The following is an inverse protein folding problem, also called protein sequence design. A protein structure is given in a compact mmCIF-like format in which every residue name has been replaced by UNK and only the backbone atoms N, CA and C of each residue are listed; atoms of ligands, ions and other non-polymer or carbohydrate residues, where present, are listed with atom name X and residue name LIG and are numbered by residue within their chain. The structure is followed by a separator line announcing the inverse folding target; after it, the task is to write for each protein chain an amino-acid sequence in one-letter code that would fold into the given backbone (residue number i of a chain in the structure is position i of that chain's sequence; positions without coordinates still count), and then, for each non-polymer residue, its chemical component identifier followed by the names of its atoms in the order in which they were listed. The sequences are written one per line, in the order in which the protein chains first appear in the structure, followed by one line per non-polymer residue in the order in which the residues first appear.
data_IF_997665205708
#
_entry.id   IF_997665205708
#
_cell.length_a   1.000
_cell.length_b   1.000
_cell.length_c   1.000
_cell.angle_alpha   90.00
_cell.angle_beta   90.00
_cell.angle_gamma   90.00
#
_symmetry.space_group_name_H-M   'P 1'
#
loop_
_entity.id
_entity.type
_entity.pdbx_description
1 polymer ?
#
# COMPACT_ATOMS: atom_id res chain seq x y z
N UNK A 1 23.85 -8.80 -6.21
CA UNK A 1 23.75 -7.12 -5.32
C UNK A 1 22.50 -6.45 -6.43
N UNK A 2 21.05 -6.91 -5.84
CA UNK A 2 20.06 -5.78 -6.66
C UNK A 2 20.38 -4.87 -6.97
N UNK A 3 20.22 -4.56 -8.30
CA UNK A 3 20.43 -2.96 -8.76
C UNK A 3 18.58 -1.85 -9.22
N UNK A 4 18.55 -0.84 -9.05
CA UNK A 4 17.46 0.00 -9.06
C UNK A 4 16.77 -0.59 -10.55
N UNK A 5 15.86 -0.25 -10.69
CA UNK A 5 14.81 -0.46 -12.05
C UNK A 5 14.85 0.37 -12.79
N UNK A 6 14.65 0.57 -14.52
CA UNK A 6 14.64 1.64 -14.88
C UNK A 6 13.59 2.44 -14.59
N UNK A 7 12.62 2.39 -14.10
CA UNK A 7 11.35 3.31 -13.80
C UNK A 7 12.32 3.85 -12.04
N UNK A 8 12.38 2.97 -11.28
CA UNK A 8 13.16 3.83 -10.01
C UNK A 8 13.57 4.89 -10.75
N UNK A 9 15.23 4.54 -11.29
CA UNK A 9 15.87 5.37 -12.21
C UNK A 9 15.43 6.76 -12.70
N UNK A 10 14.08 6.20 -13.40
CA UNK A 10 13.43 7.71 -13.93
C UNK A 10 12.93 8.59 -13.52
N UNK A 11 12.25 7.75 -12.34
CA UNK A 11 11.70 8.67 -11.01
C UNK A 11 12.69 9.50 -10.39
N UNK A 12 13.84 8.75 -9.59
CA UNK A 12 15.00 9.62 -9.17
C UNK A 12 15.10 10.68 -10.16
N UNK A 13 15.78 10.34 -11.90
CA UNK A 13 16.08 11.56 -12.47
C UNK A 13 15.14 12.73 -12.34
N UNK A 14 13.73 12.28 -12.37
CA UNK A 14 12.69 13.54 -12.47
C UNK A 14 12.54 14.48 -11.18
N UNK A 15 12.79 13.94 -10.06
CA UNK A 15 12.82 14.44 -8.57
C UNK A 15 14.03 15.46 -8.35
N UNK A 16 15.57 14.52 -8.55
CA UNK A 16 16.07 15.42 -8.39
C UNK A 16 16.54 16.37 -9.63
N UNK A 17 16.34 16.34 -11.25
CA UNK A 17 16.56 16.76 -12.23
C UNK A 17 17.91 17.09 -12.38
N UNK A 18 18.48 17.49 -13.51
CA UNK A 18 19.74 17.32 -14.88
C UNK A 18 20.56 18.79 -14.39
N UNK A 19 21.26 19.00 -14.05
CA UNK A 19 22.46 20.34 -14.06
C UNK A 19 23.81 19.75 -14.55
N UNK A 20 23.79 20.02 -16.00
CA UNK A 20 24.90 19.56 -16.65
C UNK A 20 26.36 20.27 -16.70
N UNK A 21 25.68 21.41 -15.68
CA UNK A 21 27.53 22.32 -15.22
C UNK A 21 26.95 22.56 -13.78
N UNK A 22 28.00 22.28 -13.11
CA UNK A 22 28.32 22.34 -12.02
C UNK A 22 27.64 24.06 -11.15
N UNK A 23 26.94 23.99 -9.85
CA UNK A 23 26.23 25.16 -9.57
C UNK A 23 26.72 24.70 -8.01
N UNK A 24 26.37 25.60 -7.53
CA UNK A 24 26.57 25.73 -5.90
C UNK A 24 25.26 25.71 -5.15
N UNK A 25 24.87 24.70 -4.41
CA UNK A 25 23.48 24.65 -3.69
C UNK A 25 22.91 25.79 -2.96
N UNK A 26 21.93 25.46 -2.28
CA UNK A 26 21.70 27.00 -0.86
C UNK A 26 22.38 26.23 0.32
N UNK A 27 23.70 25.23 0.26
CA UNK A 27 24.59 25.36 1.43
C UNK A 27 26.13 25.89 0.68
N UNK A 28 26.32 26.31 -0.34
CA UNK A 28 27.26 26.73 -1.11
C UNK A 28 28.10 25.61 -1.31
N UNK A 29 27.77 24.11 -1.32
CA UNK A 29 28.21 22.93 -2.26
C UNK A 29 28.21 23.09 -3.42
N UNK A 30 29.41 22.39 -4.18
CA UNK A 30 29.25 22.20 -5.58
C UNK A 30 28.41 20.94 -5.49
N UNK A 31 27.92 21.36 -6.65
CA UNK A 31 26.95 19.92 -7.37
C UNK A 31 26.65 20.28 -8.52
N UNK A 32 26.41 18.71 -9.34
CA UNK A 32 26.51 18.11 -10.85
C UNK A 32 25.65 17.10 -10.99
N UNK A 33 25.30 17.15 -12.32
CA UNK A 33 24.37 16.28 -12.84
C UNK A 33 22.96 15.64 -12.10
N UNK A 34 22.73 14.66 -11.32
CA UNK A 34 21.43 14.22 -10.63
C UNK A 34 21.70 14.34 -9.17
N UNK A 35 22.56 16.11 -8.74
CA UNK A 35 22.99 15.83 -6.98
C UNK A 35 24.17 15.39 -6.39
N UNK A 36 24.82 14.91 -7.81
CA UNK A 36 26.93 14.61 -6.92
C UNK A 36 27.37 15.53 -6.61
N UNK A 37 28.20 15.20 -5.54
CA UNK A 37 28.71 16.12 -4.39
C UNK A 37 30.01 15.44 -4.69
N UNK A 38 31.45 15.96 -4.00
CA UNK A 38 32.85 15.61 -3.89
C UNK A 38 32.74 15.03 -2.54
N UNK A 39 31.19 15.04 -1.75
CA UNK A 39 31.27 14.15 -0.44
C UNK A 39 31.29 12.96 -0.99
N UNK A 40 30.34 12.35 -2.08
CA UNK A 40 29.79 11.55 -2.57
C UNK A 40 30.86 10.48 -3.13
N UNK A 41 32.47 11.14 -4.03
CA UNK A 41 33.54 10.36 -4.22
C UNK A 41 34.04 11.07 -5.55
N UNK A 42 34.72 10.58 -6.18
CA UNK A 42 35.13 11.09 -7.30
C UNK A 42 33.85 10.69 -8.24
N UNK A 43 34.00 11.79 -9.77
CA UNK A 43 34.81 12.81 -9.17
C UNK A 43 34.64 14.34 -8.39
N UNK A 44 35.65 14.95 -7.88
CA UNK A 44 35.21 15.81 -7.42
C UNK A 44 34.81 17.36 -8.15
N UNK A 45 33.63 17.23 -7.74
CA UNK A 45 33.00 18.40 -8.20
C UNK A 45 33.75 20.00 -7.74
N UNK A 46 34.22 20.96 -9.06
CA UNK A 46 34.67 22.19 -9.13
C UNK A 46 33.89 23.21 -10.02
N UNK A 47 34.09 24.33 -9.75
CA UNK A 47 33.60 25.48 -10.75
C UNK A 47 33.90 24.91 -12.10
N UNK A 48 33.07 25.59 -13.23
CA UNK A 48 33.25 25.38 -14.45
C UNK A 48 33.06 24.20 -14.96
N UNK A 49 33.26 23.20 -14.04
CA UNK A 49 32.94 21.30 -14.11
C UNK A 49 31.66 21.50 -15.42
N UNK A 50 31.74 20.71 -16.90
CA UNK A 50 30.91 20.26 -17.41
C UNK A 50 30.53 18.96 -17.23
N UNK A 51 29.54 18.31 -17.31
CA UNK A 51 29.27 16.86 -18.22
C UNK A 51 28.28 16.42 -19.20
N UNK A 52 28.39 15.44 -19.47
CA UNK A 52 27.06 15.32 -20.74
C UNK A 52 26.01 14.26 -19.78
N UNK A 53 24.97 14.37 -20.65
CA UNK A 53 23.89 13.51 -19.55
C UNK A 53 24.00 12.07 -19.10
N UNK A 54 24.79 11.69 -20.41
CA UNK A 54 25.40 10.34 -20.13
C UNK A 54 26.46 10.03 -19.02
N UNK A 55 27.00 10.78 -18.62
CA UNK A 55 28.00 11.37 -17.67
C UNK A 55 27.12 10.95 -16.37
N UNK A 56 26.66 12.05 -16.57
CA UNK A 56 25.61 12.52 -15.07
C UNK A 56 24.96 11.36 -14.33
N UNK A 57 23.87 10.40 -15.82
CA UNK A 57 23.49 9.18 -15.60
C UNK A 57 24.30 8.09 -15.35
N UNK A 58 25.74 7.40 -15.40
CA UNK A 58 26.72 7.00 -15.08
C UNK A 58 26.82 7.44 -13.37
N UNK A 59 27.03 8.72 -13.17
CA UNK A 59 27.51 9.63 -11.41
C UNK A 59 26.67 8.99 -10.86
N UNK A 60 25.17 9.30 -11.36
CA UNK A 60 23.73 9.04 -10.99
C UNK A 60 23.68 6.91 -10.21
N UNK A 61 24.42 6.57 -11.32
CA UNK A 61 23.94 4.88 -10.87
C UNK A 61 25.41 4.75 -10.00
N UNK A 62 26.78 5.44 -10.09
CA UNK A 62 27.46 5.63 -9.04
C UNK A 62 27.28 5.72 -7.55
N UNK A 63 26.42 6.88 -7.33
CA UNK A 63 26.11 7.19 -5.97
C UNK A 63 24.90 6.23 -5.43
N UNK A 64 24.21 6.04 -6.70
CA UNK A 64 23.22 4.67 -6.05
C UNK A 64 23.55 3.71 -5.29
N UNK A 65 24.60 3.33 -5.55
CA UNK A 65 24.85 2.13 -5.21
C UNK A 65 25.28 1.93 -3.77
N UNK A 66 25.28 3.24 -2.82
CA UNK A 66 25.51 3.16 -1.06
C UNK A 66 24.36 2.98 -0.94
N UNK A 67 22.96 3.53 -1.53
CA UNK A 67 21.88 3.82 -1.22
C UNK A 67 20.97 2.28 -1.28
N UNK A 68 21.40 1.70 -2.56
CA UNK A 68 20.91 0.35 -2.88
C UNK A 68 21.65 -0.82 -2.15
N UNK A 69 23.19 -0.54 -1.39
CA UNK A 69 23.21 -1.26 -0.42
C UNK A 69 22.27 -1.48 0.60
N UNK A 70 22.60 0.02 1.38
CA UNK A 70 21.65 0.37 2.61
C UNK A 70 20.62 -0.36 2.89
N UNK A 71 19.29 0.34 1.55
CA UNK A 71 18.07 -0.68 1.48
C UNK A 71 18.41 -2.18 1.49
N UNK A 72 19.26 -2.98 0.71
CA UNK A 72 19.23 -4.00 1.12
C UNK A 72 19.69 -5.02 1.85
N UNK A 73 20.74 -4.17 2.64
CA UNK A 73 21.00 -4.48 4.30
C UNK A 73 19.79 -5.08 5.21
N UNK A 74 19.26 -4.06 5.56
CA UNK A 74 18.31 -3.04 6.51
C UNK A 74 17.14 -3.64 6.08
N UNK A 75 16.80 -4.06 4.87
CA UNK A 75 15.22 -4.61 4.89
C UNK A 75 15.63 -6.16 4.89
N UNK A 76 14.43 -6.86 5.59
CA UNK A 76 14.82 -7.75 6.37
C UNK A 76 13.56 -9.06 5.67
N UNK A 77 12.64 -8.14 4.44
CA UNK A 77 11.13 -9.09 3.80
C UNK A 77 11.81 -9.31 2.29
N UNK A 78 10.94 -9.86 1.88
CA UNK A 78 11.07 -9.74 0.22
C UNK A 78 10.53 -8.45 -0.17
N UNK A 79 11.45 -8.14 -1.62
CA UNK A 79 10.41 -7.19 -1.97
C UNK A 79 10.46 -7.58 -3.51
N UNK A 80 9.79 -6.45 -4.15
CA UNK A 80 10.05 -6.77 -5.75
C UNK A 80 10.82 -5.64 -6.18
N UNK A 81 11.09 -5.95 -7.38
CA UNK A 81 12.09 -4.26 -7.79
C UNK A 81 11.76 -3.23 -7.54
N UNK A 82 10.52 -3.14 -8.35
CA UNK A 82 9.95 -1.45 -8.03
C UNK A 82 9.51 -1.27 -6.61
N UNK A 83 9.76 -2.11 -4.91
CA UNK A 83 9.30 -1.85 -4.21
C UNK A 83 10.58 -1.79 -3.94
N UNK A 84 11.85 -2.35 -3.84
CA UNK A 84 12.87 -2.14 -3.66
C UNK A 84 13.61 -0.81 -4.37
N UNK A 85 13.01 -0.10 -5.24
CA UNK A 85 13.27 0.95 -6.16
C UNK A 85 12.57 2.18 -5.67
N UNK A 86 11.27 1.86 -4.92
CA UNK A 86 10.98 3.03 -4.39
C UNK A 86 11.33 3.37 -2.96
N UNK A 87 12.41 2.09 -2.49
CA UNK A 87 12.86 2.65 -0.84
C UNK A 87 14.17 3.29 -1.51
N UNK A 88 14.69 2.46 -2.54
CA UNK A 88 16.48 3.35 -2.84
C UNK A 88 15.84 4.85 -3.60
N UNK A 89 14.72 4.97 -3.73
CA UNK A 89 14.34 6.59 -3.91
C UNK A 89 14.32 7.48 -2.96
N UNK A 90 13.54 6.95 -1.99
CA UNK A 90 13.46 7.47 -0.67
C UNK A 90 14.57 7.79 0.12
N UNK A 91 15.28 6.49 0.15
CA UNK A 91 16.59 6.35 0.84
C UNK A 91 17.66 7.60 0.24
N UNK A 92 18.02 7.65 -0.80
CA UNK A 92 18.19 8.81 -1.42
C UNK A 92 18.31 10.27 -0.77
N UNK A 93 17.03 10.51 -0.91
CA UNK A 93 16.60 11.68 -0.52
C UNK A 93 17.00 12.54 1.19
N UNK A 94 16.26 10.96 2.12
CA UNK A 94 16.69 11.20 3.23
C UNK A 94 17.68 11.28 3.72
N UNK A 95 18.88 9.92 2.70
CA UNK A 95 20.16 9.69 3.51
C UNK A 95 19.84 8.09 4.51
N UNK A 96 20.58 7.56 4.55
CA UNK A 96 20.63 6.01 4.86
C UNK A 96 20.27 6.01 6.40
N UNK A 97 21.16 7.07 7.24
CA UNK A 97 21.06 7.06 8.56
C UNK A 97 19.49 7.09 8.77
N UNK A 98 18.99 8.28 8.19
CA UNK A 98 17.63 8.57 8.31
C UNK A 98 16.53 7.10 7.71
N UNK A 99 16.99 6.53 6.87
CA UNK A 99 15.79 5.37 6.57
C UNK A 99 16.70 4.05 7.11
N UNK A 100 17.48 3.84 7.94
CA UNK A 100 17.61 2.78 8.50
C UNK A 100 16.93 2.59 9.96
N UNK A 101 16.54 4.61 11.01
CA UNK A 101 16.15 4.56 11.79
C UNK A 101 14.84 4.85 11.61
N UNK A 102 14.37 4.64 10.37
CA UNK A 102 12.84 5.25 10.07
C UNK A 102 11.59 4.04 10.74
N UNK A 103 10.04 4.58 11.02
CA UNK A 103 9.01 3.57 11.41
C UNK A 103 8.59 2.79 10.12
N UNK A 104 8.99 3.81 8.87
CA UNK A 104 8.85 2.75 7.73
C UNK A 104 9.61 1.59 7.85
N UNK A 105 10.68 1.37 8.24
CA UNK A 105 11.63 0.21 7.64
C UNK A 105 11.05 -0.32 8.68
N UNK A 106 10.90 -0.34 10.42
CA UNK A 106 10.11 -1.12 11.68
C UNK A 106 9.01 -1.70 10.91
N UNK A 107 8.48 -1.03 10.51
CA UNK A 107 6.98 -1.87 10.43
C UNK A 107 6.99 -2.55 8.86
N UNK A 108 8.07 -2.54 7.71
CA UNK A 108 7.90 -3.12 6.79
C UNK A 108 8.90 -4.16 7.16
N UNK A 109 9.86 -4.24 7.74
CA UNK A 109 10.53 -5.41 8.78
C UNK A 109 9.77 -6.62 9.15
N UNK A 110 8.28 -6.07 9.90
CA UNK A 110 7.42 -7.07 10.58
C UNK A 110 6.60 -7.65 9.58
N UNK A 111 6.68 -7.09 8.25
CA UNK A 111 5.85 -7.68 6.87
C UNK A 111 4.45 -6.85 6.72
N UNK A 112 4.91 -5.86 7.46
CA UNK A 112 3.46 -4.55 7.06
C UNK A 112 3.93 -3.56 5.90
N UNK A 113 3.52 -4.43 4.44
CA UNK A 113 3.86 -3.48 3.35
C UNK A 113 3.10 -2.69 3.45
N UNK A 114 1.65 -2.80 3.80
CA UNK A 114 0.28 -1.71 3.52
C UNK A 114 0.81 -0.91 3.74
N UNK A 115 1.98 -0.39 4.86
CA UNK A 115 1.80 0.67 6.19
C UNK A 115 2.80 1.62 5.21
N UNK A 116 3.68 1.02 4.27
CA UNK A 116 5.00 1.66 3.41
C UNK A 116 4.32 3.41 2.56
N UNK A 117 3.11 3.39 2.05
CA UNK A 117 2.75 4.24 1.43
C UNK A 117 2.49 5.48 2.35
N UNK A 118 1.82 5.09 3.42
CA UNK A 118 1.33 6.22 4.65
C UNK A 118 2.32 6.37 5.42
N UNK A 119 3.47 5.61 5.81
CA UNK A 119 4.79 5.97 6.28
C UNK A 119 5.51 7.02 4.92
N UNK A 120 5.79 6.45 4.06
CA UNK A 120 6.18 7.77 3.10
C UNK A 120 5.92 9.24 3.16
N UNK A 121 4.22 9.54 3.14
CA UNK A 121 3.68 10.73 3.16
C UNK A 121 4.26 11.57 4.30
N UNK A 122 4.45 10.53 5.38
CA UNK A 122 5.27 11.24 7.42
C UNK A 122 6.37 12.29 6.76
N UNK A 123 7.66 11.65 5.70
CA UNK A 123 8.52 12.57 5.30
C UNK A 123 8.26 13.50 4.06
N UNK A 124 7.47 14.13 4.57
CA UNK A 124 7.38 15.59 3.82
C UNK A 124 7.29 16.67 3.99
N UNK A 125 8.29 17.52 5.19
CA UNK A 125 8.71 18.62 5.45
C UNK A 125 10.07 18.44 5.63
N UNK A 126 10.57 19.76 5.58
CA UNK A 126 11.96 20.82 5.48
C UNK A 126 11.78 21.83 6.32
N UNK A 127 13.12 22.00 7.19
CA UNK A 127 12.92 23.00 8.04
C UNK A 127 11.99 23.07 9.41
N UNK A 128 11.24 21.27 9.68
CA UNK A 128 10.36 21.43 10.23
C UNK A 128 8.10 21.61 9.76
N UNK A 129 8.73 22.31 9.05
CA UNK A 129 7.42 22.96 7.93
C UNK A 129 6.66 22.06 6.38
N UNK A 130 5.62 21.55 6.16
CA UNK A 130 5.51 20.58 5.16
C UNK A 130 5.93 21.74 3.77
N UNK A 131 6.28 20.61 3.12
CA UNK A 131 6.62 21.18 1.95
C UNK A 131 5.94 20.54 0.42
N UNK A 132 5.27 20.60 -0.33
CA UNK A 132 4.43 20.25 -1.33
C UNK A 132 5.45 19.26 -2.39
N UNK A 133 6.75 19.87 -1.95
CA UNK A 133 7.22 18.91 -3.41
C UNK A 133 7.98 17.66 -2.60
N UNK A 134 7.87 17.44 -1.24
CA UNK A 134 8.24 16.38 -0.74
C UNK A 134 6.80 15.56 -1.02
N UNK A 135 5.46 16.06 -0.21
CA UNK A 135 4.17 15.41 -0.73
C UNK A 135 4.25 14.61 -1.94
N UNK A 136 4.28 15.12 -2.74
CA UNK A 136 4.40 14.81 -4.13
C UNK A 136 5.17 13.83 -4.56
N UNK A 137 6.29 13.77 -4.16
CA UNK A 137 7.81 13.03 -4.13
C UNK A 137 7.00 11.59 -3.49
N UNK A 138 6.75 11.66 -2.81
CA UNK A 138 6.54 10.40 -1.22
C UNK A 138 5.12 9.75 -2.34
N UNK A 139 4.31 10.83 -2.99
CA UNK A 139 2.98 10.16 -3.12
C UNK A 139 3.84 9.51 -4.57
N UNK A 140 4.24 9.82 -5.77
CA UNK A 140 5.08 8.97 -6.59
C UNK A 140 6.02 7.67 -5.94
N UNK A 141 7.00 7.86 -5.00
CA UNK A 141 7.53 6.94 -4.57
C UNK A 141 6.43 5.34 -4.34
N UNK A 142 5.61 6.44 -3.15
CA UNK A 142 3.96 5.51 -2.91
C UNK A 142 3.82 4.83 -4.59
N UNK A 143 3.45 5.62 -5.56
CA UNK A 143 2.91 4.98 -6.78
C UNK A 143 3.59 3.53 -7.34
N UNK A 144 4.49 4.22 -7.61
CA UNK A 144 5.93 2.90 -7.67
C UNK A 144 6.20 1.75 -6.92
N UNK A 145 6.20 1.75 -5.52
CA UNK A 145 5.79 0.84 -4.53
C UNK A 145 4.06 0.20 -4.94
N UNK A 146 3.28 0.84 -4.82
CA UNK A 146 1.97 -0.40 -5.52
C UNK A 146 2.12 -0.79 -6.48
N UNK A 147 2.81 -0.55 -7.57
CA UNK A 147 3.06 -0.97 -9.62
C UNK A 147 3.71 -2.51 -8.73
N UNK A 148 4.70 -2.41 -7.99
CA UNK A 148 5.35 -4.03 -7.41
C UNK A 148 4.60 -4.99 -7.00
N UNK A 149 3.65 -4.22 -6.06
CA UNK A 149 2.70 -4.83 -5.56
C UNK A 149 1.45 -5.74 -6.49
N UNK A 150 1.32 -5.72 -7.71
CA UNK A 150 0.68 -5.74 -8.49
C UNK A 150 1.31 -7.47 -9.00
N UNK A 151 2.35 -7.67 -8.62
CA UNK A 151 3.65 -8.45 -9.49
C UNK A 151 3.24 -9.52 -8.59
N UNK A 152 3.52 -9.58 -7.24
CA UNK A 152 2.55 -10.67 -5.91
C UNK A 152 1.60 -11.43 -6.31
N UNK A 153 0.88 -12.18 -7.47
CA UNK A 153 0.10 -13.34 -7.56
C UNK A 153 0.42 -14.20 -7.27
N UNK A 154 0.85 -14.30 -5.31
CA UNK A 154 0.71 -15.64 -4.96
C UNK A 154 -1.16 -15.53 -5.37
N UNK A 155 -1.40 -16.02 -6.10
CA UNK A 155 -2.76 -17.07 -6.69
C UNK A 155 -3.17 -17.54 -5.71
N UNK A 156 -3.69 -17.33 -4.37
CA UNK A 156 -4.79 -17.76 -3.79
C UNK A 156 -5.36 -18.13 -4.99
N UNK A 157 -5.43 -19.90 -5.03
CA UNK A 157 -6.39 -20.68 -5.42
C UNK A 157 -7.71 -19.82 -5.16
N UNK A 158 -8.20 -19.21 -5.71
CA UNK A 158 -9.91 -18.86 -5.31
C UNK A 158 -10.50 -20.34 -5.23
N UNK A 159 -10.66 -21.04 -4.48
CA UNK A 159 -11.89 -21.93 -4.20
C UNK A 159 -12.99 -21.53 -4.77
N UNK A 160 -13.50 -21.62 -5.81
CA UNK A 160 -14.82 -21.44 -6.44
C UNK A 160 -15.47 -22.51 -5.88
N UNK A 161 -15.89 -22.36 -4.66
CA UNK A 161 -16.83 -23.19 -3.82
C UNK A 161 -18.09 -23.19 -5.40
N UNK A 162 -17.45 -24.49 -5.75
CA UNK A 162 -18.43 -24.71 -6.49
C UNK A 162 -19.76 -24.87 -6.12
N UNK A 163 -19.97 -24.34 -7.41
CA UNK A 163 -22.02 -24.08 -7.42
C UNK A 163 -22.78 -25.04 -7.46
N UNK A 164 -21.97 -26.14 -6.25
CA UNK A 164 -23.00 -27.42 -5.78
C UNK A 164 -24.22 -26.97 -4.85
N UNK A 165 -25.07 -26.26 -4.76
CA UNK A 165 -26.58 -25.85 -4.04
C UNK A 165 -26.72 -25.01 -4.94
N UNK A 166 -27.34 -24.57 -6.09
CA UNK A 166 -28.32 -24.42 -6.53
C UNK A 166 -29.55 -24.88 -5.98
N UNK A 167 -29.97 -24.76 -4.90
CA UNK A 167 -31.47 -25.28 -4.40
C UNK A 167 -32.23 -24.68 -6.26
N UNK A 168 -32.85 -25.89 -6.43
CA UNK A 168 -33.81 -26.14 -7.41
C UNK A 168 -34.78 -25.23 -7.08
N UNK A 169 -34.74 -24.26 -7.99
CA UNK A 169 -35.84 -22.80 -7.67
C UNK A 169 -37.70 -24.15 -7.65
N UNK A 170 -37.49 -24.74 -8.22
CA UNK A 170 -38.87 -26.16 -8.41
C UNK A 170 -38.92 -26.72 -7.14
N UNK A 171 -38.10 -27.03 -5.87
CA UNK A 171 -38.13 -27.38 -5.12
C UNK A 171 -39.40 -26.76 -3.88
N UNK A 172 -38.77 -25.35 -4.15
CA UNK A 172 -39.74 -23.90 -3.10
C UNK A 172 -41.12 -24.24 -3.89
N UNK A 173 -41.57 -24.56 -4.65
CA UNK A 173 -42.90 -24.20 -5.57
C UNK A 173 -44.14 -25.03 -4.90
N UNK A 174 -43.49 -26.07 -4.24
CA UNK A 174 -44.54 -27.40 -3.69
C UNK A 174 -44.23 -26.81 -2.29
N UNK A 175 -43.60 -26.32 -1.67
CA UNK A 175 -43.68 -25.45 -0.30
C UNK A 175 -44.45 -24.28 -0.22
N UNK A 176 -44.51 -23.25 -0.85
CA UNK A 176 -45.48 -21.81 -1.31
C UNK A 176 -47.02 -22.19 -1.32
N UNK A 177 -47.18 -23.29 -2.27
CA UNK A 177 -48.33 -23.66 -3.28
C UNK A 177 -49.12 -24.19 -1.16
N UNK A 178 -48.36 -24.73 -0.30
CA UNK A 178 -48.65 -25.36 0.65
C UNK A 178 -49.52 -24.30 1.72
N UNK A 179 -48.84 -23.05 1.49
CA UNK A 179 -49.09 -22.14 2.65
C UNK A 179 -50.07 -20.95 2.20
N UNK A 180 -50.61 -21.20 0.42
CA UNK A 180 -51.85 -20.31 0.07
C UNK A 180 -53.48 -20.79 0.90
N UNK A 181 -53.15 -21.65 1.76
CA UNK A 181 -54.12 -22.29 2.13
C UNK A 181 -54.11 -21.60 3.62
N UNK A 182 -54.05 -20.93 4.08
CA UNK A 182 -53.44 -20.20 5.59
C UNK A 182 -53.88 -18.53 5.54
N UNK A 183 -54.03 -18.00 4.58
CA UNK A 183 -54.39 -16.35 4.29
C UNK A 183 -56.38 -16.75 4.48
N UNK A 184 -56.93 -17.93 4.75
CA UNK A 184 -58.51 -17.84 5.07
C UNK A 184 -58.40 -17.89 6.44
N UNK A 185 -57.25 -18.04 7.38
CA UNK A 185 -57.39 -18.24 8.90
C UNK A 185 -57.68 -16.80 9.78
N UNK A 186 -56.47 -16.15 9.36
CA UNK A 186 -56.38 -14.52 9.69
C UNK A 186 -57.27 -13.65 9.44
N UNK A 187 -58.40 -13.79 9.06
CA UNK A 187 -59.64 -13.00 8.50
C UNK A 187 -61.01 -12.70 9.71
N UNK A 188 -60.28 -12.77 10.81
CA UNK A 188 -61.15 -12.71 12.11
C UNK A 188 -61.09 -12.43 14.04
N UNK A 189 -61.46 -11.70 14.39
CA UNK A 189 -61.13 -10.73 15.41
C UNK A 189 -61.60 -11.79 16.44
N UNK A 190 -61.69 -13.21 16.37
CA UNK A 190 -61.82 -14.27 17.78
C UNK A 190 -60.95 -14.27 18.37
N UNK A 191 -61.00 -14.59 19.69
CA UNK A 191 -60.03 -14.90 21.11
C UNK A 191 -58.87 -16.03 20.43
N UNK A 192 -59.18 -16.89 19.85
CA UNK A 192 -57.88 -17.95 19.29
C UNK A 192 -57.07 -17.28 18.48
N UNK A 193 -57.62 -16.48 17.80
CA UNK A 193 -56.87 -15.30 16.37
C UNK A 193 -55.50 -14.84 17.47
N UNK A 194 -55.74 -14.28 18.28
CA UNK A 194 -55.11 -12.99 19.57
C UNK A 194 -54.28 -14.23 20.02
N UNK A 195 -54.59 -15.54 20.64
CA UNK A 195 -53.59 -16.48 20.84
C UNK A 195 -52.52 -17.00 20.24
N UNK A 196 -52.97 -17.05 18.66
CA UNK A 196 -51.90 -17.47 18.05
C UNK A 196 -50.83 -16.22 16.95
N UNK A 197 -51.48 -14.89 17.48
CA UNK A 197 -50.80 -13.93 17.19
C UNK A 197 -49.62 -13.92 18.15
N UNK A 198 -49.96 -14.01 19.18
CA UNK A 198 -49.25 -14.31 20.44
C UNK A 198 -48.24 -15.06 20.47
N UNK A 199 -48.18 -16.33 19.90
CA UNK A 199 -47.43 -17.32 20.25
C UNK A 199 -46.61 -17.36 19.34
N UNK A 200 -47.18 -15.97 17.80
CA UNK A 200 -46.00 -16.18 16.56
C UNK A 200 -44.88 -14.94 17.09
N UNK A 201 -45.35 -13.81 18.20
CA UNK A 201 -44.78 -12.69 18.01
C UNK A 201 -43.70 -13.36 19.24
N UNK A 202 -43.86 -14.58 20.24
CA UNK A 202 -43.00 -14.49 21.25
C UNK A 202 -42.10 -15.87 20.62
N UNK A 203 -42.42 -16.26 19.24
CA UNK A 203 -41.15 -17.30 18.75
C UNK A 203 -40.34 -16.19 17.89
N UNK A 204 -41.05 -14.96 17.55
CA UNK A 204 -39.96 -13.86 16.64
C UNK A 204 -39.10 -13.37 17.32
N UNK A 205 -39.75 -12.98 18.79
CA UNK A 205 -38.26 -12.29 19.72
C UNK A 205 -37.24 -13.75 20.42
N UNK A 206 -38.12 -15.04 20.30
CA UNK A 206 -36.86 -15.76 20.75
C UNK A 206 -35.67 -15.93 19.75
N UNK A 207 -36.06 -15.89 18.09
CA UNK A 207 -35.23 -16.20 17.19
C UNK A 207 -34.29 -14.94 17.43
N UNK A 208 -34.77 -13.45 17.89
CA UNK A 208 -33.89 -12.75 17.65
C UNK A 208 -33.05 -12.69 18.38
N UNK A 209 -33.26 -12.70 19.93
CA UNK A 209 -32.42 -13.07 21.25
C UNK A 209 -31.28 -14.33 20.97
N UNK A 210 -31.28 -15.21 19.94
CA UNK A 210 -31.00 -16.06 19.17
C UNK A 210 -29.86 -15.79 18.69
N UNK A 211 -30.08 -14.49 17.45
CA UNK A 211 -29.46 -13.90 16.50
C UNK A 211 -28.39 -13.09 17.31
N UNK A 212 -28.87 -12.16 18.14
CA UNK A 212 -27.78 -11.26 19.33
C UNK A 212 -27.00 -12.13 20.04
N UNK A 213 -27.15 -13.60 20.22
CA UNK A 213 -25.98 -14.09 21.29
C UNK A 213 -25.12 -14.45 20.29
N UNK A 214 -25.46 -14.62 19.07
CA UNK A 214 -24.42 -15.39 18.02
C UNK A 214 -23.81 -14.29 17.55
N UNK A 215 -24.02 -12.95 17.44
CA UNK A 215 -23.23 -12.53 17.01
C UNK A 215 -22.03 -11.48 18.02
N UNK A 216 -22.79 -12.01 19.52
CA UNK A 216 -21.52 -11.59 20.71
C UNK A 216 -20.64 -12.35 20.91
N UNK A 217 -20.80 -13.69 20.29
CA UNK A 217 -19.99 -14.79 20.44
C UNK A 217 -18.84 -14.98 19.61
N UNK A 218 -19.42 -14.15 18.21
CA UNK A 218 -18.22 -13.90 17.27
C UNK A 218 -17.40 -12.48 17.19
N UNK A 219 -17.60 -12.08 18.66
CA UNK A 219 -16.50 -11.05 18.96
C UNK A 219 -15.86 -10.76 19.64
N UNK A 220 -15.57 -12.16 20.27
CA UNK A 220 -14.67 -12.92 21.07
C UNK A 220 -13.19 -13.51 20.62
#
# INVERSE_FOLDING_TARGET
MRTISPEGLALIKQWEGLRLKAYQDSAAIWTIGYGHTSEAGKPFVHKEMNITEKEAEELLRQDLQQFENAVEQAVTVSLTNEQFAALVSFCYNIGTKAFCNSNLLKKLNTGNYEAVPSELQKWNKAGGKPLQGLANRRAAEAGLWAKGSYVSSNTQKVETKDATGIFKAEAFTTVISSCSGLGGFLAGNGPIQWALAGIMVVAACIGMVFVVKRFQEHRL
#
